data_IF_746000214389
#
_entry.id   IF_746000214389
#
_cell.length_a   1.000
_cell.length_b   1.000
_cell.length_c   1.000
_cell.angle_alpha   90.00
_cell.angle_beta   90.00
_cell.angle_gamma   90.00
#
_symmetry.space_group_name_H-M   'P 1'
#
loop_
_entity.id
_entity.type
_entity.pdbx_description
1 polymer ?
#
# COMPACT_ATOMS: atom_id res chain seq x y z
N UNK A 1 -9.12 12.16 30.40
CA UNK A 1 -10.14 12.34 29.85
C UNK A 1 -11.24 13.12 30.35
N UNK A 2 -12.12 14.39 30.41
CA UNK A 2 -13.37 14.58 30.77
C UNK A 2 -14.08 12.93 30.81
N UNK A 3 -14.90 13.66 31.33
CA UNK A 3 -16.17 12.34 31.24
C UNK A 3 -17.00 11.91 30.33
N UNK A 4 -17.35 13.15 29.56
CA UNK A 4 -17.85 13.11 27.80
C UNK A 4 -16.96 12.93 27.00
N UNK A 5 -15.40 13.13 26.89
CA UNK A 5 -14.72 12.21 26.30
C UNK A 5 -14.32 11.03 26.68
N UNK A 6 -14.88 10.81 27.30
CA UNK A 6 -14.42 9.10 28.33
C UNK A 6 -15.48 8.12 27.91
N UNK A 7 -16.95 9.04 27.54
CA UNK A 7 -17.92 8.31 27.53
C UNK A 7 -18.27 8.00 25.73
N UNK A 8 -17.61 9.27 25.14
CA UNK A 8 -17.48 9.02 23.56
C UNK A 8 -16.33 7.60 23.21
N UNK A 9 -15.32 7.79 24.15
CA UNK A 9 -14.02 7.26 23.61
C UNK A 9 -14.44 5.65 24.19
N UNK A 10 -15.60 5.27 25.07
CA UNK A 10 -15.93 3.90 25.05
C UNK A 10 -17.35 3.16 24.03
N UNK A 11 -17.77 4.28 23.90
CA UNK A 11 -19.05 3.78 22.90
C UNK A 11 -18.07 3.60 21.63
N UNK A 12 -17.07 4.29 21.30
CA UNK A 12 -16.07 4.16 19.88
C UNK A 12 -15.46 2.19 19.70
N UNK A 13 -15.02 1.91 21.45
CA UNK A 13 -14.80 0.78 21.36
C UNK A 13 -15.82 -0.36 21.43
N UNK A 14 -16.84 -0.20 22.12
CA UNK A 14 -17.67 -0.85 22.27
C UNK A 14 -18.56 -0.87 20.69
N UNK A 15 -18.05 -0.28 19.79
CA UNK A 15 -18.71 -0.11 18.31
C UNK A 15 -17.65 -1.18 17.65
N UNK A 16 -16.35 -1.10 17.75
CA UNK A 16 -15.08 -1.86 17.71
C UNK A 16 -15.47 -3.55 18.03
N UNK A 17 -15.44 -3.50 19.29
CA UNK A 17 -15.77 -5.04 19.55
C UNK A 17 -16.84 -5.44 18.85
N UNK A 18 -17.60 -5.04 18.82
CA UNK A 18 -18.91 -5.40 18.34
C UNK A 18 -18.80 -5.91 16.80
N UNK A 19 -18.20 -5.15 16.36
CA UNK A 19 -17.92 -5.34 14.54
C UNK A 19 -16.52 -6.49 14.60
N UNK A 20 -15.83 -6.89 16.03
CA UNK A 20 -14.52 -8.02 15.68
C UNK A 20 -13.31 -6.82 15.33
N UNK A 21 -13.11 -6.39 15.36
CA UNK A 21 -11.92 -4.89 14.36
C UNK A 21 -11.45 -5.04 15.68
N UNK A 22 -9.87 -5.81 15.62
CA UNK A 22 -9.22 -5.22 16.52
C UNK A 22 -8.40 -4.33 16.81
N UNK A 23 -8.03 -3.74 18.07
CA UNK A 23 -7.47 -2.81 17.97
C UNK A 23 -6.64 -2.44 19.03
N UNK A 24 -5.38 -1.70 19.26
CA UNK A 24 -4.15 -1.39 20.53
C UNK A 24 -4.62 0.03 20.60
N UNK A 25 -4.45 -0.37 22.42
CA UNK A 25 -4.78 1.69 22.61
C UNK A 25 -3.32 2.18 22.86
N UNK A 26 -2.79 2.98 22.14
CA UNK A 26 -1.51 4.03 22.45
C UNK A 26 -1.84 5.27 23.09
N UNK A 27 -1.49 5.46 24.31
CA UNK A 27 -1.61 6.69 25.22
C UNK A 27 -0.81 7.61 24.61
N UNK A 28 -0.06 7.31 23.75
CA UNK A 28 1.10 8.17 23.23
C UNK A 28 0.83 9.04 21.62
N UNK A 29 -0.10 8.46 20.93
CA UNK A 29 -0.54 8.89 19.50
C UNK A 29 -1.49 10.05 19.51
N UNK A 30 -0.53 11.00 19.22
CA UNK A 30 -0.82 12.51 18.94
C UNK A 30 -0.65 12.81 17.08
N UNK A 31 -1.29 12.81 16.51
CA UNK A 31 -1.59 13.26 15.21
C UNK A 31 -0.97 14.70 15.17
N UNK A 32 -0.14 15.14 13.96
CA UNK A 32 0.87 16.10 13.83
C UNK A 32 -0.31 17.51 13.49
N UNK A 33 -1.51 17.40 13.77
CA UNK A 33 -2.67 18.59 12.93
C UNK A 33 -3.30 18.68 14.39
N UNK A 34 -3.54 20.14 14.63
CA UNK A 34 -4.26 20.29 15.86
C UNK A 34 -5.61 20.84 15.91
N UNK A 35 -6.33 20.20 14.58
CA UNK A 35 -7.63 20.60 14.76
C UNK A 35 -8.29 19.16 15.44
N UNK A 36 -7.58 18.07 15.77
CA UNK A 36 -7.83 16.88 15.85
C UNK A 36 -8.51 16.69 17.45
N UNK A 37 -10.05 16.17 17.39
CA UNK A 37 -10.87 16.30 18.96
C UNK A 37 -10.99 14.78 19.16
N UNK A 38 -11.33 14.43 20.24
CA UNK A 38 -11.41 12.97 20.90
C UNK A 38 -11.38 11.67 20.33
N UNK A 39 -11.47 11.10 19.67
CA UNK A 39 -10.98 10.05 18.91
C UNK A 39 -10.28 10.51 17.59
N UNK A 40 -8.73 9.59 17.73
CA UNK A 40 -7.74 9.73 16.97
C UNK A 40 -7.31 8.15 16.47
N UNK A 41 -6.75 7.91 15.37
CA UNK A 41 -6.55 6.45 15.04
C UNK A 41 -5.63 6.34 13.71
N UNK A 42 -4.72 5.40 13.85
CA UNK A 42 -3.67 5.08 12.75
C UNK A 42 -3.57 3.51 12.55
N UNK A 43 -3.77 3.57 11.29
CA UNK A 43 -3.54 1.63 10.63
C UNK A 43 -1.46 2.28 10.51
N UNK A 44 -1.28 0.91 10.99
CA UNK A 44 0.22 0.64 10.91
C UNK A 44 0.11 -0.87 9.91
N UNK A 45 1.11 -1.17 9.18
CA UNK A 45 1.41 -2.50 8.70
C UNK A 45 2.54 -3.39 8.85
N UNK A 46 2.30 -4.51 9.56
CA UNK A 46 3.79 -4.88 10.23
C UNK A 46 4.87 -5.49 9.40
N UNK A 47 4.16 -5.46 7.90
CA UNK A 47 5.60 -6.01 7.23
C UNK A 47 6.45 -5.23 6.60
N UNK A 48 5.96 -3.57 6.91
CA UNK A 48 6.96 -2.19 6.86
C UNK A 48 7.88 -1.94 8.51
N UNK A 49 8.70 -2.47 8.22
CA UNK A 49 9.34 -3.06 9.26
C UNK A 49 10.26 -2.39 10.24
N UNK A 50 9.93 -0.62 9.76
CA UNK A 50 10.73 0.45 9.83
C UNK A 50 9.97 1.07 10.85
N UNK A 51 10.59 2.34 12.15
CA UNK A 51 9.65 3.39 12.80
C UNK A 51 8.57 4.29 12.32
N UNK A 52 8.31 3.86 10.87
CA UNK A 52 7.64 4.78 10.25
C UNK A 52 6.43 3.92 9.48
N UNK A 53 5.29 2.68 10.04
CA UNK A 53 5.04 1.25 9.74
C UNK A 53 3.82 2.26 9.62
N UNK A 54 2.95 3.30 9.42
CA UNK A 54 1.56 3.97 9.51
C UNK A 54 1.57 3.67 7.77
N UNK A 55 0.21 3.06 7.44
CA UNK A 55 0.26 3.27 6.14
C UNK A 55 -1.03 4.11 5.59
N UNK A 56 -1.51 4.88 7.04
CA UNK A 56 -2.70 6.11 7.00
C UNK A 56 -3.63 6.47 8.50
N UNK A 57 -4.03 6.92 8.68
CA UNK A 57 -4.91 7.24 9.74
C UNK A 57 -5.79 8.45 9.98
N UNK A 58 -6.45 8.73 10.85
CA UNK A 58 -7.56 9.64 11.38
C UNK A 58 -7.95 9.83 12.54
N UNK A 59 -9.27 10.72 12.33
CA UNK A 59 -10.02 11.10 13.76
C UNK A 59 -10.66 11.68 13.29
N UNK A 60 -11.22 12.35 14.71
CA UNK A 60 -12.36 13.68 14.60
C UNK A 60 -11.89 14.96 14.76
N UNK A 61 -12.53 16.08 14.11
CA UNK A 61 -12.40 17.04 14.45
C UNK A 61 -13.55 18.12 13.67
N UNK A 62 -14.30 18.20 15.14
CA UNK A 62 -15.74 19.06 15.06
C UNK A 62 -15.33 20.72 14.83
N UNK A 63 -14.31 21.16 15.40
CA UNK A 63 -13.85 22.67 15.12
C UNK A 63 -13.98 23.15 14.05
N UNK A 64 -13.55 22.30 12.85
CA UNK A 64 -12.93 22.02 11.85
C UNK A 64 -13.24 23.18 10.99
N UNK A 65 -14.51 22.88 10.52
CA UNK A 65 -15.86 23.86 9.71
C UNK A 65 -15.93 25.01 10.41
N UNK A 66 -15.70 25.14 11.61
CA UNK A 66 -16.05 26.54 12.55
C UNK A 66 -14.97 27.38 12.28
N UNK A 67 -13.65 26.85 12.58
CA UNK A 67 -12.59 27.53 11.90
C UNK A 67 -12.19 28.40 11.11
N UNK A 68 -12.84 27.29 9.59
CA UNK A 68 -12.60 27.94 8.52
C UNK A 68 -14.08 29.06 8.06
N UNK A 69 -14.66 29.31 9.38
CA UNK A 69 -15.63 30.72 8.82
C UNK A 69 -17.22 30.03 8.64
N UNK A 70 -17.39 28.70 8.57
CA UNK A 70 -18.66 27.70 8.24
C UNK A 70 -19.06 28.00 9.77
N UNK A 71 -20.36 27.02 9.79
CA UNK A 71 -21.33 26.34 10.93
C UNK A 71 -20.51 25.46 11.67
N UNK A 72 -21.11 25.50 13.32
CA UNK A 72 -20.96 24.34 14.22
C UNK A 72 -20.70 23.08 13.34
N UNK A 73 -20.21 21.79 13.17
CA UNK A 73 -19.78 20.86 12.18
C UNK A 73 -19.61 19.65 12.34
N UNK A 74 -19.82 19.03 13.36
CA UNK A 74 -19.35 17.62 13.52
C UNK A 74 -18.39 16.72 12.47
N UNK A 75 -17.20 16.22 12.36
CA UNK A 75 -16.55 15.58 11.34
C UNK A 75 -15.18 14.60 11.98
N UNK A 76 -15.16 13.63 10.85
CA UNK A 76 -14.77 12.54 11.34
C UNK A 76 -14.10 11.99 9.97
N UNK A 77 -12.93 11.54 9.77
CA UNK A 77 -12.45 11.08 8.55
C UNK A 77 -11.12 10.86 8.69
N UNK A 78 -10.07 10.15 7.25
CA UNK A 78 -9.21 9.65 7.61
C UNK A 78 -8.35 9.73 6.51
N UNK A 79 -7.36 9.55 5.93
CA UNK A 79 -6.34 9.43 5.15
C UNK A 79 -5.24 8.88 4.66
N UNK A 80 -5.62 7.71 3.41
CA UNK A 80 -4.16 6.84 3.46
C UNK A 80 -3.23 6.70 2.36
N UNK A 81 -2.05 6.09 2.23
CA UNK A 81 -0.99 6.77 1.57
C UNK A 81 -0.77 5.26 0.63
N UNK A 82 -1.52 5.96 -0.62
CA UNK A 82 -1.40 4.84 -1.87
C UNK A 82 0.08 4.19 -1.79
N UNK A 83 0.46 4.84 -1.86
CA UNK A 83 2.58 4.70 -2.07
C UNK A 83 2.54 3.34 -1.02
N UNK A 84 2.68 4.40 0.50
CA UNK A 84 2.85 2.99 1.45
C UNK A 84 1.93 1.75 1.48
N UNK A 85 0.58 1.87 0.92
CA UNK A 85 -0.23 0.68 0.87
C UNK A 85 0.34 -0.60 0.04
N UNK A 86 0.31 0.29 -1.09
CA UNK A 86 1.38 -0.72 -1.76
C UNK A 86 2.30 -1.08 -1.52
N UNK A 87 3.44 -0.91 -0.89
CA UNK A 87 4.86 -1.06 0.11
C UNK A 87 4.49 -2.32 0.75
N UNK A 88 3.13 -2.28 1.61
CA UNK A 88 2.98 -3.01 2.48
C UNK A 88 2.53 -4.67 2.20
N UNK A 89 1.56 -3.97 0.44
CA UNK A 89 0.89 -5.49 -0.06
C UNK A 89 2.16 -5.94 -0.76
N UNK A 90 3.55 -5.11 -1.01
CA UNK A 90 4.22 -5.89 -1.78
C UNK A 90 5.09 -6.55 -1.08
N UNK A 91 5.48 -6.17 0.11
CA UNK A 91 5.90 -6.53 1.49
C UNK A 91 5.33 -8.22 1.89
N UNK A 92 4.11 -7.92 1.96
CA UNK A 92 3.26 -8.99 2.56
C UNK A 92 3.13 -10.26 1.05
N UNK A 93 3.24 -10.02 -0.48
CA UNK A 93 3.84 -10.86 -1.03
C UNK A 93 2.22 -11.23 -1.94
N UNK A 94 1.32 -9.85 -1.50
CA UNK A 94 0.09 -10.00 -2.10
C UNK A 94 -0.12 -9.54 -3.94
N UNK A 95 0.83 -9.67 -4.09
CA UNK A 95 1.18 -9.35 -5.66
C UNK A 95 1.51 -10.25 -6.36
N UNK A 96 1.05 -10.81 -7.13
CA UNK A 96 1.53 -12.18 -8.24
C UNK A 96 2.77 -11.32 -9.25
N UNK A 97 4.11 -12.20 -8.58
CA UNK A 97 5.07 -12.16 -9.99
C UNK A 97 4.66 -11.58 -11.48
N UNK A 98 4.66 -10.44 -12.23
CA UNK A 98 4.46 -10.19 -13.47
C UNK A 98 5.11 -11.25 -13.94
N UNK A 99 4.49 -11.63 -15.20
CA UNK A 99 5.27 -12.56 -16.35
C UNK A 99 6.37 -11.38 -17.13
N UNK A 100 7.44 -12.31 -17.18
CA UNK A 100 8.28 -11.54 -18.04
C UNK A 100 7.73 -10.80 -19.33
N UNK A 101 8.14 -9.36 -20.07
CA UNK A 101 7.38 -9.00 -20.44
C UNK A 101 7.92 -9.41 -22.02
N UNK A 102 9.46 -9.74 -21.98
CA UNK A 102 10.38 -10.11 -22.95
C UNK A 102 10.57 -11.53 -22.82
N UNK A 103 9.70 -12.29 -23.34
CA UNK A 103 10.31 -14.24 -23.75
C UNK A 103 11.74 -14.58 -23.80
N UNK A 104 12.50 -13.73 -24.94
CA UNK A 104 13.34 -13.67 -25.15
C UNK A 104 14.44 -12.15 -25.86
N UNK A 105 15.53 -12.26 -25.25
CA UNK A 105 16.51 -10.71 -25.52
C UNK A 105 17.80 -11.69 -26.29
N UNK A 106 17.77 -11.37 -27.52
CA UNK A 106 18.67 -11.66 -28.76
C UNK A 106 19.68 -10.89 -28.51
N UNK A 107 20.85 -11.37 -28.51
CA UNK A 107 22.72 -10.41 -28.43
C UNK A 107 23.18 -10.32 -30.21
N UNK A 108 23.46 -9.66 -31.13
CA UNK A 108 24.48 -10.16 -32.10
C UNK A 108 25.42 -9.16 -31.91
N UNK A 109 26.40 -10.25 -32.01
CA UNK A 109 28.22 -9.48 -31.59
C UNK A 109 28.84 -9.55 -33.10
N UNK A 110 28.17 -9.67 -33.94
CA UNK A 110 28.71 -9.35 -35.49
C UNK A 110 28.23 -8.35 -36.33
N UNK A 111 27.00 -7.52 -36.31
CA UNK A 111 26.51 -6.90 -36.71
C UNK A 111 25.19 -5.95 -37.01
N UNK A 112 24.06 -7.15 -35.78
CA UNK A 112 23.26 -6.44 -35.46
C UNK A 112 21.77 -6.81 -36.70
N UNK A 113 22.29 -7.08 -37.35
CA UNK A 113 20.74 -7.48 -38.65
C UNK A 113 20.82 -9.02 -38.56
N UNK A 114 21.38 -9.83 -37.69
CA UNK A 114 21.03 -11.47 -37.17
C UNK A 114 19.77 -11.16 -36.35
N UNK A 115 19.82 -10.64 -35.13
CA UNK A 115 19.18 -10.30 -33.93
C UNK A 115 17.64 -9.61 -34.54
N UNK A 116 17.79 -8.50 -35.48
CA UNK A 116 16.66 -8.29 -36.10
C UNK A 116 15.60 -9.02 -36.92
N UNK A 117 16.38 -9.54 -37.62
CA UNK A 117 16.18 -10.87 -38.52
C UNK A 117 15.36 -11.95 -37.66
N UNK A 118 15.74 -12.61 -36.63
CA UNK A 118 15.15 -13.43 -35.38
C UNK A 118 13.98 -12.94 -34.86
N UNK A 119 14.02 -11.44 -34.55
CA UNK A 119 13.06 -10.65 -33.23
C UNK A 119 11.51 -10.54 -34.56
N UNK A 120 12.00 -10.28 -35.85
CA UNK A 120 11.20 -9.84 -37.11
C UNK A 120 10.04 -11.19 -37.42
N UNK A 121 10.98 -12.47 -37.29
CA UNK A 121 10.14 -13.63 -37.84
C UNK A 121 10.73 -13.87 -38.95
N UNK A 122 11.86 -12.82 -39.84
CA UNK A 122 12.60 -13.03 -41.09
C UNK A 122 13.74 -13.65 -41.48
N UNK A 123 13.65 -14.48 -39.73
CA UNK A 123 14.70 -15.81 -39.90
C UNK A 123 14.43 -16.81 -39.09
N UNK A 124 13.95 -17.85 -39.73
CA UNK A 124 13.69 -19.17 -39.15
C UNK A 124 15.14 -19.72 -38.51
N UNK A 125 15.24 -19.78 -37.04
CA UNK A 125 15.90 -20.41 -36.08
C UNK A 125 16.54 -21.60 -37.12
N UNK A 126 18.04 -22.03 -37.49
CA UNK A 126 18.37 -23.19 -37.83
C UNK A 126 17.96 -24.13 -37.00
N UNK A 127 17.04 -24.66 -37.79
CA UNK A 127 16.46 -26.25 -37.21
C UNK A 127 17.82 -26.97 -36.85
N UNK A 128 17.51 -27.46 -35.39
CA UNK A 128 18.76 -27.91 -35.02
C UNK A 128 19.28 -29.36 -36.10
N UNK A 129 20.57 -29.47 -36.28
CA UNK A 129 21.06 -30.08 -37.22
C UNK A 129 20.74 -31.59 -36.27
N UNK A 130 20.14 -32.38 -37.48
CA UNK A 130 20.59 -34.18 -36.99
C UNK A 130 21.98 -34.07 -36.63
N UNK A 131 22.55 -33.63 -35.94
CA UNK A 131 24.29 -34.29 -34.78
C UNK A 131 23.79 -34.55 -33.36
N UNK A 132 23.24 -35.47 -33.13
CA UNK A 132 23.37 -36.61 -31.87
C UNK A 132 22.55 -37.53 -32.34
N UNK A 133 23.20 -38.08 -33.40
CA UNK A 133 23.36 -40.11 -33.67
C UNK A 133 25.12 -40.21 -33.85
N UNK A 134 25.13 -41.06 -33.03
CA UNK A 134 26.29 -41.84 -33.19
C UNK A 134 27.97 -40.75 -32.54
N UNK A 135 28.01 -41.53 -31.38
CA UNK A 135 29.08 -42.61 -30.47
C UNK A 135 29.01 -42.05 -29.65
#
# INVERSE_FOLDING_TARGET
LTDETREHFETVRAGLDQMGIPYQLSPRLVRGLDYYTRTTFEFAADALATAQNAVGGGGRYDGLVEDLGGPATPGIGFALGVDRILLACDAEGVFATPEPAVKVFVVDVTGGSHALGVCTGRITPPRCAPTCAAS
#
